data_IF_511635121620
#
_entry.id   IF_511635121620
#
_cell.length_a   1.000
_cell.length_b   1.000
_cell.length_c   1.000
_cell.angle_alpha   90.00
_cell.angle_beta   90.00
_cell.angle_gamma   90.00
#
_symmetry.space_group_name_H-M   'P 1'
#
loop_
_entity.id
_entity.type
_entity.pdbx_description
1 polymer ?
#
# COMPACT_ATOMS: atom_id res chain seq x y z
N UNK A 1 49.14 17.50 45.24
CA UNK A 1 47.41 17.95 44.99
C UNK A 1 47.76 17.22 43.45
N UNK A 2 46.46 15.86 43.35
CA UNK A 2 46.15 15.40 42.72
C UNK A 2 44.94 15.79 41.80
N UNK A 3 45.42 15.77 40.49
CA UNK A 3 44.22 15.69 39.23
C UNK A 3 44.26 15.03 37.61
N UNK A 4 43.95 14.04 37.43
CA UNK A 4 44.05 13.38 36.24
C UNK A 4 43.28 14.24 35.04
N UNK A 5 43.81 13.65 34.00
CA UNK A 5 43.69 13.97 32.71
C UNK A 5 42.34 13.10 32.59
N UNK A 6 41.35 12.76 31.08
CA UNK A 6 42.12 13.01 29.71
C UNK A 6 40.80 13.71 28.49
N UNK A 7 41.69 13.95 27.24
CA UNK A 7 41.26 13.83 25.65
C UNK A 7 40.04 14.00 24.97
N UNK A 8 40.07 14.99 23.82
CA UNK A 8 39.70 15.07 22.43
C UNK A 8 38.05 14.59 22.48
N UNK A 9 37.29 15.05 21.16
CA UNK A 9 37.98 14.81 19.30
C UNK A 9 36.80 15.27 18.59
N UNK A 10 37.59 16.36 17.55
CA UNK A 10 37.25 16.03 16.20
C UNK A 10 35.70 16.44 15.34
N UNK A 11 36.02 17.34 14.35
CA UNK A 11 34.63 17.81 14.04
C UNK A 11 34.18 16.95 12.67
N UNK A 12 32.98 17.70 11.91
CA UNK A 12 32.04 17.46 11.16
C UNK A 12 31.86 17.33 9.63
N UNK A 13 31.60 16.60 8.65
CA UNK A 13 31.55 17.04 7.59
C UNK A 13 32.08 16.64 6.12
N UNK A 14 31.24 15.92 5.37
CA UNK A 14 31.46 15.97 3.89
C UNK A 14 32.05 14.31 3.42
N UNK A 15 31.76 13.75 2.26
CA UNK A 15 31.49 14.29 1.39
C UNK A 15 30.64 13.14 0.41
N UNK A 16 29.60 13.72 -0.66
CA UNK A 16 29.89 13.21 -1.96
C UNK A 16 29.49 11.75 -2.67
N UNK A 17 27.72 12.20 -3.69
CA UNK A 17 28.09 10.99 -5.06
C UNK A 17 27.63 10.00 -4.98
N UNK A 18 26.50 10.04 -6.10
CA UNK A 18 26.77 8.43 -7.45
C UNK A 18 25.60 7.55 -7.43
N UNK A 19 24.89 7.77 -8.39
CA UNK A 19 23.84 7.14 -8.67
C UNK A 19 24.83 6.32 -9.66
N UNK A 20 24.70 4.87 -10.05
CA UNK A 20 24.29 4.12 -11.00
C UNK A 20 24.11 2.39 -10.82
N UNK A 21 23.03 2.06 -11.33
CA UNK A 21 23.21 0.08 -11.64
C UNK A 21 23.06 0.41 -13.03
N UNK A 22 23.57 0.02 -13.61
CA UNK A 22 23.07 -0.64 -15.02
C UNK A 22 23.21 -2.07 -15.02
N UNK A 23 22.08 -2.37 -16.02
CA UNK A 23 21.87 -4.01 -16.11
C UNK A 23 21.02 -3.98 -17.13
N UNK A 24 20.87 -4.87 -18.55
CA UNK A 24 20.20 -4.45 -19.64
C UNK A 24 18.50 -5.51 -20.26
N UNK A 25 18.59 -4.54 -21.14
CA UNK A 25 17.16 -5.39 -21.09
C UNK A 25 17.76 -6.68 -22.38
N UNK A 26 16.99 -7.96 -22.11
CA UNK A 26 17.00 -8.66 -23.26
C UNK A 26 16.30 -9.83 -22.91
N UNK A 27 15.34 -10.30 -23.30
CA UNK A 27 14.69 -11.82 -23.94
C UNK A 27 12.95 -10.77 -23.96
N UNK A 28 12.88 -10.97 -25.59
CA UNK A 28 11.20 -10.58 -25.95
C UNK A 28 11.79 -11.79 -27.13
N UNK A 29 10.46 -12.76 -27.09
CA UNK A 29 9.75 -13.42 -28.15
C UNK A 29 10.64 -14.52 -28.96
N UNK A 30 9.99 -15.71 -28.37
CA UNK A 30 9.74 -16.72 -29.37
C UNK A 30 8.86 -17.87 -28.02
N UNK A 31 7.41 -17.63 -28.08
CA UNK A 31 6.57 -18.53 -27.59
C UNK A 31 6.45 -19.05 -28.86
N UNK A 32 6.62 -20.56 -29.69
CA UNK A 32 5.94 -20.98 -30.68
C UNK A 32 5.17 -21.88 -29.97
N UNK A 33 3.81 -21.49 -30.46
CA UNK A 33 2.27 -22.07 -29.99
C UNK A 33 1.27 -22.02 -31.67
N UNK A 34 2.23 -22.80 -32.40
CA UNK A 34 1.26 -24.05 -33.11
C UNK A 34 0.55 -25.02 -32.25
N UNK A 35 -0.60 -24.76 -32.07
CA UNK A 35 -2.05 -25.42 -32.16
C UNK A 35 -3.15 -24.81 -32.86
N UNK A 36 -3.28 -25.46 -33.99
CA UNK A 36 -4.91 -24.81 -34.65
C UNK A 36 -5.52 -25.51 -33.94
N UNK A 37 -6.69 -24.69 -33.51
CA UNK A 37 -8.22 -25.36 -32.67
C UNK A 37 -9.27 -24.35 -33.32
N UNK A 38 -10.34 -24.83 -34.23
CA UNK A 38 -11.10 -23.93 -35.20
C UNK A 38 -12.61 -23.72 -34.06
N UNK A 39 -12.68 -22.25 -34.08
CA UNK A 39 -14.42 -22.26 -34.01
C UNK A 39 -14.61 -22.65 -32.40
N UNK A 40 -14.52 -21.73 -30.94
CA UNK A 40 -15.41 -21.77 -30.02
C UNK A 40 -15.41 -20.64 -29.18
N UNK A 41 -16.76 -19.84 -29.59
CA UNK A 41 -16.66 -18.41 -28.95
C UNK A 41 -16.18 -18.24 -27.79
N UNK A 42 -15.06 -17.56 -27.56
CA UNK A 42 -14.94 -17.07 -26.21
C UNK A 42 -15.02 -16.06 -25.96
N UNK A 43 -15.96 -16.37 -25.12
CA UNK A 43 -16.51 -15.23 -24.13
C UNK A 43 -16.02 -15.51 -22.84
N UNK A 44 -14.53 -14.92 -23.13
CA UNK A 44 -13.99 -14.91 -21.75
C UNK A 44 -14.96 -13.98 -20.88
N UNK A 45 -15.45 -14.31 -19.56
CA UNK A 45 -15.71 -13.66 -18.38
C UNK A 45 -15.00 -12.78 -18.71
N UNK A 46 -15.19 -10.96 -18.27
CA UNK A 46 -14.70 -9.62 -18.34
C UNK A 46 -13.66 -10.06 -16.83
N UNK A 47 -12.29 -10.60 -17.27
CA UNK A 47 -11.10 -10.26 -16.36
C UNK A 47 -11.29 -9.40 -15.05
N UNK A 48 -12.04 -10.44 -14.15
CA UNK A 48 -12.20 -10.27 -13.06
C UNK A 48 -10.92 -10.58 -12.14
N UNK A 49 -9.39 -11.21 -12.71
CA UNK A 49 -8.50 -10.51 -12.58
C UNK A 49 -7.70 -9.44 -12.27
N UNK A 50 -8.29 -8.88 -13.03
CA UNK A 50 -7.48 -7.28 -13.22
C UNK A 50 -8.35 -6.10 -12.06
N UNK A 51 -9.37 -6.82 -12.05
CA UNK A 51 -10.55 -5.68 -11.07
C UNK A 51 -9.54 -5.69 -9.70
N UNK A 52 -9.20 -6.88 -9.23
CA UNK A 52 -8.83 -6.49 -7.78
C UNK A 52 -7.69 -5.84 -7.59
N UNK A 53 -6.78 -6.00 -8.72
CA UNK A 53 -5.54 -4.59 -8.27
C UNK A 53 -6.12 -3.71 -8.99
N UNK A 54 -6.88 -3.27 -9.85
CA UNK A 54 -7.30 -1.74 -9.90
C UNK A 54 -8.00 -1.70 -9.38
N UNK A 55 -8.97 -2.06 -8.06
CA UNK A 55 -9.63 -1.79 -7.02
C UNK A 55 -8.74 -1.42 -5.92
N UNK A 56 -7.22 -2.47 -5.96
CA UNK A 56 -6.32 -1.68 -4.77
C UNK A 56 -5.68 -0.69 -5.14
N UNK A 57 -5.10 -0.09 -6.58
CA UNK A 57 -4.62 1.04 -7.26
C UNK A 57 -5.15 2.36 -6.66
N UNK A 58 -6.74 1.89 -7.04
CA UNK A 58 -8.17 3.05 -6.99
C UNK A 58 -7.86 3.59 -5.67
N UNK A 59 -8.21 2.67 -4.55
CA UNK A 59 -8.06 2.48 -3.01
C UNK A 59 -6.78 3.30 -2.77
N UNK A 60 -5.67 2.76 -3.02
CA UNK A 60 -4.28 3.40 -2.91
C UNK A 60 -4.33 5.32 -3.15
N UNK A 61 -4.61 5.13 -4.59
CA UNK A 61 -4.78 6.45 -4.90
C UNK A 61 -5.91 7.56 -4.15
N UNK A 62 -6.89 7.07 -3.34
CA UNK A 62 -7.46 8.18 -2.93
C UNK A 62 -7.07 8.49 -1.47
N UNK A 63 -6.71 7.25 -0.84
CA UNK A 63 -6.20 7.40 0.14
C UNK A 63 -4.50 8.11 0.17
N UNK A 64 -3.95 8.02 -0.72
CA UNK A 64 -3.06 9.21 -0.96
C UNK A 64 -3.61 10.29 -0.88
N UNK A 65 -4.82 11.07 -1.97
CA UNK A 65 -5.01 11.88 -1.76
C UNK A 65 -5.64 12.63 -0.72
N UNK A 66 -6.30 11.58 0.15
CA UNK A 66 -7.25 12.17 1.02
C UNK A 66 -6.08 12.90 2.20
N UNK A 67 -4.63 12.18 2.06
CA UNK A 67 -3.78 12.42 2.94
C UNK A 67 -3.38 13.84 2.46
N UNK A 68 -3.33 14.01 1.63
CA UNK A 68 -2.82 15.46 0.54
C UNK A 68 -3.45 16.53 0.96
N UNK A 69 -4.82 16.46 1.01
CA UNK A 69 -5.81 17.18 1.33
C UNK A 69 -5.69 17.50 2.62
N UNK A 70 -5.33 16.61 3.57
CA UNK A 70 -5.57 16.66 5.33
C UNK A 70 -6.60 16.48 5.52
N UNK A 71 -7.15 15.54 5.09
CA UNK A 71 -8.16 15.16 5.79
C UNK A 71 -8.12 13.92 6.53
N UNK A 72 -7.15 12.91 6.46
CA UNK A 72 -6.57 12.04 7.69
C UNK A 72 -4.60 12.51 7.62
N UNK A 73 -4.93 11.61 8.73
CA UNK A 73 -3.33 11.95 9.02
C UNK A 73 -2.33 10.97 8.51
N UNK A 74 -1.42 11.20 8.14
CA UNK A 74 0.00 10.30 8.01
C UNK A 74 0.20 8.53 8.06
N UNK A 75 -0.03 8.55 9.29
CA UNK A 75 0.10 7.58 10.92
C UNK A 75 -1.43 6.83 10.27
N UNK A 76 -2.97 7.23 10.03
CA UNK A 76 -3.52 6.72 9.80
C UNK A 76 -3.79 5.87 8.57
N UNK A 77 -2.68 6.78 7.38
CA UNK A 77 -3.01 5.92 5.99
C UNK A 77 -1.85 5.35 5.93
N UNK A 78 -1.08 5.15 7.16
CA UNK A 78 0.38 3.60 6.90
C UNK A 78 -0.60 2.39 7.93
N UNK A 79 -1.15 2.92 8.65
CA UNK A 79 -1.76 1.83 9.24
C UNK A 79 -2.65 1.37 8.46
N UNK A 80 -3.80 1.85 7.68
CA UNK A 80 -4.65 1.66 7.01
C UNK A 80 -4.21 0.75 5.66
N UNK A 81 -3.29 1.47 5.20
CA UNK A 81 -2.95 0.48 3.94
C UNK A 81 -2.24 -0.64 4.37
N UNK A 82 -1.24 -0.55 5.02
CA UNK A 82 -0.62 -2.21 5.99
C UNK A 82 -1.56 -3.13 6.11
N UNK A 83 -2.63 -2.53 6.61
CA UNK A 83 -3.70 -3.49 7.35
C UNK A 83 -4.67 -4.24 5.56
N UNK A 84 -5.11 -2.86 5.00
CA UNK A 84 -5.63 -3.26 3.64
C UNK A 84 -4.79 -4.35 2.70
N UNK A 85 -3.35 -4.03 2.55
CA UNK A 85 -1.83 -4.77 1.67
C UNK A 85 -2.36 -6.32 1.91
N UNK A 86 -2.30 -6.43 3.87
CA UNK A 86 -1.43 -7.67 4.33
C UNK A 86 -3.22 -8.11 4.87
N UNK A 87 -4.29 -7.60 5.78
CA UNK A 87 -4.68 -8.38 6.27
C UNK A 87 -6.40 -8.39 5.89
N UNK A 88 -6.48 -7.47 4.87
CA UNK A 88 -8.47 -7.30 4.27
C UNK A 88 -8.30 -8.55 3.88
N UNK A 89 -9.39 -8.60 3.76
CA UNK A 89 -10.25 -9.94 3.35
C UNK A 89 -10.85 -9.45 2.07
N UNK A 90 -11.37 -10.30 1.66
CA UNK A 90 -12.21 -10.01 0.07
C UNK A 90 -13.33 -8.91 0.22
N UNK A 91 -14.14 -9.24 1.67
CA UNK A 91 -15.20 -8.63 1.98
C UNK A 91 -14.85 -7.57 2.48
N UNK A 92 -13.71 -6.90 3.10
CA UNK A 92 -13.46 -5.72 3.61
C UNK A 92 -12.90 -4.98 2.49
N UNK A 93 -12.16 -5.55 1.41
CA UNK A 93 -11.86 -4.46 -0.07
C UNK A 93 -13.09 -4.47 -0.44
N UNK A 94 -13.71 -5.07 -0.12
CA UNK A 94 -15.35 -4.55 -1.13
C UNK A 94 -15.96 -3.48 -1.07
N UNK A 95 -16.21 -3.79 0.63
CA UNK A 95 -16.55 -2.69 1.55
C UNK A 95 -15.61 -1.32 1.18
N UNK A 96 -14.44 -1.50 1.70
CA UNK A 96 -13.60 0.06 1.50
C UNK A 96 -13.78 0.44 0.09
N UNK A 97 -13.93 -0.19 -1.41
CA UNK A 97 -14.31 -0.13 -2.65
C UNK A 97 -15.76 0.73 -2.63
N UNK A 98 -16.83 0.11 -2.22
CA UNK A 98 -18.13 0.70 -2.15
C UNK A 98 -17.70 2.16 -1.53
N UNK A 99 -17.37 2.50 -0.12
CA UNK A 99 -16.97 3.48 0.49
C UNK A 99 -16.20 4.78 -0.10
N UNK A 100 -15.47 4.09 -0.96
CA UNK A 100 -14.93 5.01 -1.74
C UNK A 100 -15.25 5.85 -2.98
N UNK A 101 -16.10 4.84 -3.77
CA UNK A 101 -16.85 5.07 -4.93
C UNK A 101 -18.19 5.88 -5.18
N UNK A 102 -18.15 5.58 -3.43
CA UNK A 102 -19.66 6.30 -2.95
C UNK A 102 -19.55 7.90 -2.80
N UNK A 103 -18.58 7.93 -1.89
CA UNK A 103 -18.53 8.95 -0.99
C UNK A 103 -16.97 9.74 -1.93
N UNK A 104 -16.64 9.60 -3.01
CA UNK A 104 -15.74 10.21 -4.01
C UNK A 104 -15.93 11.75 -3.78
N UNK A 105 -17.00 12.27 -3.89
CA UNK A 105 -17.70 13.38 -4.27
C UNK A 105 -16.97 14.34 -2.94
N UNK A 106 -18.00 13.81 -1.15
CA UNK A 106 -17.12 14.40 -0.23
C UNK A 106 -15.67 13.55 0.50
N UNK A 107 -14.87 14.00 0.25
CA UNK A 107 -13.58 13.81 0.91
C UNK A 107 -13.42 13.84 2.09
N UNK A 108 -14.35 14.74 2.95
CA UNK A 108 -14.09 14.72 4.56
C UNK A 108 -15.16 13.60 4.93
N UNK A 109 -16.49 13.54 4.50
CA UNK A 109 -17.01 12.26 5.22
C UNK A 109 -16.20 10.77 5.18
N UNK A 110 -15.55 10.69 3.77
CA UNK A 110 -15.13 9.52 3.31
C UNK A 110 -13.98 9.35 4.77
N UNK A 111 -13.70 10.28 4.69
CA UNK A 111 -11.97 10.36 5.58
C UNK A 111 -12.74 9.69 7.06
N UNK A 112 -13.53 10.80 7.61
CA UNK A 112 -14.12 10.39 9.03
C UNK A 112 -14.74 8.82 8.96
N UNK A 113 -15.54 8.42 7.88
CA UNK A 113 -16.11 6.87 8.15
C UNK A 113 -15.24 5.90 7.82
N UNK A 114 -13.71 6.15 6.92
CA UNK A 114 -12.90 5.26 7.14
C UNK A 114 -11.87 4.83 8.35
N UNK A 115 -12.07 6.12 9.59
CA UNK A 115 -11.44 6.18 10.90
C UNK A 115 -12.51 5.35 11.80
N UNK A 116 -13.51 5.94 11.40
CA UNK A 116 -14.57 5.63 12.14
C UNK A 116 -14.79 4.38 12.23
N UNK A 117 -15.27 3.22 11.13
CA UNK A 117 -15.35 2.07 10.81
C UNK A 117 -14.19 1.29 11.05
N UNK A 118 -12.84 1.60 10.39
CA UNK A 118 -11.68 0.77 10.23
C UNK A 118 -10.61 0.93 11.36
N UNK A 119 -10.84 2.00 12.43
CA UNK A 119 -9.79 2.10 13.33
C UNK A 119 -9.97 0.91 13.98
N UNK A 120 -11.35 0.04 14.80
CA UNK A 120 -10.84 -1.02 15.27
C UNK A 120 -10.56 -2.15 14.97
N UNK A 121 -10.35 -2.65 13.51
CA UNK A 121 -10.22 -3.68 12.82
C UNK A 121 -8.43 -2.92 12.62
N UNK A 122 -8.08 -2.17 12.17
CA UNK A 122 -6.62 -1.53 12.45
C UNK A 122 -5.64 -1.25 13.44
N UNK A 123 -6.52 -0.90 14.16
CA UNK A 123 -6.08 -1.06 16.08
C UNK A 123 -6.50 -2.18 16.91
N UNK A 124 -6.64 -3.30 16.45
CA UNK A 124 -6.48 -4.23 16.78
C UNK A 124 -5.14 -4.90 17.27
N UNK A 125 -5.28 -3.96 18.57
CA UNK A 125 -4.75 -5.36 19.90
C UNK A 125 -3.92 -5.95 19.57
N UNK A 126 -2.69 -6.75 20.07
CA UNK A 126 -2.83 -8.61 19.98
C UNK A 126 -3.78 -7.96 21.71
N UNK A 127 -4.86 -8.03 22.13
CA UNK A 127 -5.07 -8.67 23.53
C UNK A 127 -4.16 -9.89 23.83
N UNK A 128 -3.22 -10.20 24.89
CA UNK A 128 -3.05 -10.88 25.50
C UNK A 128 -4.40 -12.09 26.14
N UNK A 129 -4.59 -12.87 24.92
CA UNK A 129 -4.94 -13.83 25.37
C UNK A 129 -4.50 -14.22 26.37
N UNK A 130 -4.93 -14.26 27.63
CA UNK A 130 -4.50 -14.22 29.78
C UNK A 130 -5.43 -15.77 29.25
N UNK A 131 -4.29 -16.89 29.18
CA UNK A 131 -3.90 -18.31 29.21
C UNK A 131 -4.68 -18.29 30.62
N UNK A 132 -5.67 -19.18 30.80
CA UNK A 132 -5.94 -19.97 32.41
C UNK A 132 -6.09 -21.27 31.94
#
# INVERSE_FOLDING_TARGET
NWAVKPIKEVPVGEPQTGRSRKRALSRHGVHDCDRNLPNGVQLSPPDLSGSLENNYEYCVKVIRWLERDGHIQKDFRQKFLTWFSLRATSQERRIVRVFVDTMSDDPASLAGQLDDTFSERICSKRAPVLRN
#
